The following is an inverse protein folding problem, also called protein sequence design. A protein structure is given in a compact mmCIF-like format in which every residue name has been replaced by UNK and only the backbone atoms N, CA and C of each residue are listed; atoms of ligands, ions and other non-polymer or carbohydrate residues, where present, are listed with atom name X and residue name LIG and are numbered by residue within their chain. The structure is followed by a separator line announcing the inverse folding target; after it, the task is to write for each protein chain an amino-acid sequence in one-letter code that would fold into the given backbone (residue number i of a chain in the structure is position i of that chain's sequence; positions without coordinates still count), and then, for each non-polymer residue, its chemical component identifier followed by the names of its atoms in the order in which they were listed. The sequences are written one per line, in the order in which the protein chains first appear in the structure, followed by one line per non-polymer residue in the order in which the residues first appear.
data_IF_597540435182
#
_entry.id   IF_597540435182
#
_cell.length_a   1.000
_cell.length_b   1.000
_cell.length_c   1.000
_cell.angle_alpha   90.00
_cell.angle_beta   90.00
_cell.angle_gamma   90.00
#
_symmetry.space_group_name_H-M   'P 1'
#
loop_
_entity.id
_entity.type
_entity.pdbx_description
1 polymer ?
#
# COMPACT_ATOMS: atom_id res chain seq x y z
N UNK A 1 -42.67 -61.86 -3.88
CA UNK A 1 -42.90 -61.93 -4.77
C UNK A 1 -42.57 -60.24 -5.58
N UNK A 2 -41.13 -59.75 -5.84
CA UNK A 2 -40.22 -58.83 -6.05
C UNK A 2 -39.65 -59.02 -7.30
N UNK A 3 -40.35 -58.15 -8.47
CA UNK A 3 -39.89 -58.11 -9.72
C UNK A 3 -38.88 -56.77 -9.60
N UNK A 4 -37.36 -56.59 -9.47
CA UNK A 4 -36.54 -55.88 -9.62
C UNK A 4 -36.18 -55.15 -11.32
N UNK A 5 -37.06 -54.12 -11.70
CA UNK A 5 -37.08 -53.34 -12.94
C UNK A 5 -35.93 -52.67 -13.17
N UNK A 6 -35.15 -53.16 -14.18
CA UNK A 6 -33.87 -52.39 -14.50
C UNK A 6 -34.88 -51.50 -15.74
N UNK A 7 -34.36 -50.27 -15.78
CA UNK A 7 -34.60 -49.46 -16.54
C UNK A 7 -33.53 -48.07 -16.80
N UNK A 8 -33.07 -48.28 -17.72
CA UNK A 8 -32.27 -47.27 -18.11
C UNK A 8 -31.82 -45.96 -18.25
N UNK A 9 -30.47 -45.70 -17.50
CA UNK A 9 -29.94 -44.13 -17.49
C UNK A 9 -29.79 -43.55 -18.59
N UNK A 10 -30.10 -42.37 -18.86
CA UNK A 10 -30.16 -41.77 -19.98
C UNK A 10 -29.05 -40.63 -20.45
N UNK A 11 -28.20 -40.88 -22.05
CA UNK A 11 -26.98 -40.86 -21.98
C UNK A 11 -26.51 -39.51 -21.58
N UNK A 12 -25.56 -39.09 -21.10
CA UNK A 12 -25.07 -38.09 -20.44
C UNK A 12 -24.79 -37.71 -21.88
N UNK A 13 -25.58 -36.24 -22.22
CA UNK A 13 -25.20 -35.47 -22.85
C UNK A 13 -23.53 -34.60 -22.41
N UNK A 14 -22.71 -35.09 -23.76
CA UNK A 14 -21.43 -34.30 -23.56
C UNK A 14 -21.71 -32.97 -23.79
N UNK A 15 -21.84 -31.66 -22.86
CA UNK A 15 -22.26 -30.49 -22.90
C UNK A 15 -20.54 -30.02 -23.21
N UNK A 16 -20.19 -30.18 -24.41
CA UNK A 16 -19.17 -29.52 -24.70
C UNK A 16 -19.18 -28.02 -25.62
N UNK A 17 -20.31 -27.44 -25.86
CA UNK A 17 -21.04 -26.46 -26.77
C UNK A 17 -21.96 -25.87 -26.04
N UNK A 18 -21.69 -24.72 -24.66
CA UNK A 18 -22.45 -24.24 -23.66
C UNK A 18 -21.82 -22.93 -22.87
N UNK A 19 -20.61 -22.37 -23.39
CA UNK A 19 -20.90 -20.80 -23.01
C UNK A 19 -19.57 -19.91 -23.68
N UNK A 20 -19.73 -19.63 -24.87
CA UNK A 20 -19.21 -18.72 -25.39
C UNK A 20 -18.01 -17.92 -24.21
N UNK A 21 -16.97 -18.61 -24.04
CA UNK A 21 -16.11 -17.80 -23.55
C UNK A 21 -15.98 -16.48 -23.63
N UNK A 22 -16.91 -15.77 -23.26
CA UNK A 22 -16.88 -14.31 -23.07
C UNK A 22 -15.48 -13.56 -23.42
N UNK A 23 -14.69 -13.08 -24.65
CA UNK A 23 -13.61 -12.26 -24.76
C UNK A 23 -13.69 -11.51 -23.75
N UNK A 24 -12.66 -11.57 -22.42
CA UNK A 24 -12.91 -10.85 -21.57
C UNK A 24 -11.68 -9.82 -22.24
N UNK A 25 -12.37 -8.56 -23.12
CA UNK A 25 -11.84 -7.12 -23.41
C UNK A 25 -11.06 -6.67 -22.57
N UNK A 26 -9.66 -6.66 -22.86
CA UNK A 26 -8.97 -6.08 -21.12
C UNK A 26 -9.52 -4.73 -20.69
N UNK A 27 -9.50 -5.18 -19.39
CA UNK A 27 -10.27 -3.81 -18.40
C UNK A 27 -8.54 -2.89 -18.19
N UNK A 28 -9.11 -1.64 -19.02
CA UNK A 28 -7.93 -0.60 -18.76
C UNK A 28 -8.04 0.00 -17.72
N UNK A 29 -7.55 -0.24 -16.78
CA UNK A 29 -7.17 0.07 -15.15
C UNK A 29 -6.04 1.73 -15.22
N UNK A 30 -5.67 1.98 -16.52
CA UNK A 30 -4.01 2.72 -16.61
C UNK A 30 -5.03 4.10 -16.52
N UNK A 31 -4.04 4.93 -16.12
CA UNK A 31 -4.15 6.70 -16.01
C UNK A 31 -4.90 6.79 -17.83
N UNK A 32 -5.57 7.74 -17.69
CA UNK A 32 -6.72 8.11 -18.87
C UNK A 32 -5.52 9.49 -19.59
N UNK A 33 -5.41 8.88 -20.99
CA UNK A 33 -4.37 9.78 -21.94
C UNK A 33 -4.73 11.12 -22.10
N UNK A 34 -6.23 11.22 -21.70
CA UNK A 34 -6.86 12.90 -22.17
C UNK A 34 -6.70 13.35 -20.87
N UNK A 35 -6.20 14.02 -20.55
CA UNK A 35 -6.48 15.16 -18.95
C UNK A 35 -6.71 16.38 -19.53
N UNK A 36 -7.90 16.56 -18.53
CA UNK A 36 -8.18 18.03 -18.87
C UNK A 36 -7.24 19.09 -17.90
N UNK A 37 -6.79 20.10 -18.63
CA UNK A 37 -5.70 21.06 -17.93
C UNK A 37 -6.06 21.84 -17.25
N UNK A 38 -5.58 21.81 -15.68
CA UNK A 38 -6.65 22.26 -14.53
C UNK A 38 -6.97 21.36 -13.47
N UNK A 39 -7.27 20.13 -13.73
CA UNK A 39 -7.68 19.43 -13.23
C UNK A 39 -6.89 17.71 -12.62
N UNK A 40 -5.99 18.60 -11.73
CA UNK A 40 -5.18 17.50 -11.34
C UNK A 40 -5.64 16.74 -10.21
N UNK A 41 -5.87 17.52 -8.98
CA UNK A 41 -6.47 17.28 -7.95
C UNK A 41 -7.68 17.49 -8.02
N UNK A 42 -8.12 16.60 -6.76
CA UNK A 42 -9.83 16.91 -6.66
C UNK A 42 -9.91 16.09 -4.83
N UNK A 43 -10.85 17.08 -4.31
CA UNK A 43 -11.48 17.23 -3.05
C UNK A 43 -12.88 16.81 -2.98
N UNK A 44 -12.65 15.37 -2.29
CA UNK A 44 -13.68 14.43 -2.02
C UNK A 44 -14.59 14.41 -0.69
N UNK A 45 -15.86 14.15 -0.77
CA UNK A 45 -16.23 13.86 1.21
C UNK A 45 -17.01 12.84 0.71
N UNK A 46 -16.83 11.77 1.78
CA UNK A 46 -17.80 10.34 1.31
C UNK A 46 -18.68 10.23 2.77
N UNK A 47 -19.62 9.73 2.48
CA UNK A 47 -20.60 9.21 3.64
C UNK A 47 -20.77 7.55 2.97
N UNK A 48 -20.84 7.25 3.79
CA UNK A 48 -20.70 5.71 3.94
C UNK A 48 -21.40 5.00 5.73
N UNK A 49 -21.95 3.72 5.76
CA UNK A 49 -22.24 3.03 6.81
C UNK A 49 -21.27 3.45 7.94
N UNK A 50 -19.75 3.16 7.28
CA UNK A 50 -17.84 2.87 8.10
C UNK A 50 -18.05 4.28 8.17
N UNK A 51 -18.25 5.41 7.59
CA UNK A 51 -17.85 6.72 8.09
C UNK A 51 -17.91 7.04 8.96
N UNK A 52 -17.53 8.16 9.38
CA UNK A 52 -18.25 8.98 11.08
C UNK A 52 -19.51 9.38 10.71
N UNK A 53 -19.87 10.14 9.40
CA UNK A 53 -21.66 10.93 9.27
C UNK A 53 -21.76 9.53 8.74
N UNK A 54 -22.50 8.28 9.70
CA UNK A 54 -23.27 7.03 9.10
C UNK A 54 -25.03 7.50 7.99
N UNK A 55 -24.19 6.43 7.22
CA UNK A 55 -26.02 6.33 6.39
C UNK A 55 -25.77 5.00 5.76
N UNK A 56 -27.11 4.61 5.41
CA UNK A 56 -27.46 3.47 4.84
C UNK A 56 -26.62 3.18 3.43
N UNK A 57 -26.87 4.22 2.73
CA UNK A 57 -26.41 4.37 0.98
C UNK A 57 -25.09 5.40 1.30
N UNK A 58 -24.14 4.70 0.34
CA UNK A 58 -22.68 5.47 -0.07
C UNK A 58 -23.26 6.89 -0.85
N UNK A 59 -22.83 8.11 -0.29
CA UNK A 59 -22.13 9.27 -1.15
C UNK A 59 -21.20 9.65 -1.23
N UNK A 60 -21.19 10.11 -1.96
CA UNK A 60 -19.92 11.01 -2.53
C UNK A 60 -19.96 12.62 -3.15
N UNK A 61 -19.75 13.14 -2.16
CA UNK A 61 -19.76 14.83 -2.87
C UNK A 61 -18.10 15.01 -3.05
N UNK A 62 -18.58 15.59 -5.14
CA UNK A 62 -16.82 16.41 -5.06
C UNK A 62 -17.27 18.22 -4.72
N UNK A 63 -16.05 18.15 -3.81
CA UNK A 63 -15.84 19.63 -2.86
C UNK A 63 -15.29 20.64 -3.76
N UNK A 64 -14.19 20.60 -4.69
CA UNK A 64 -13.60 21.18 -5.76
C UNK A 64 -12.38 20.73 -6.63
N UNK A 65 -11.97 21.18 -7.49
CA UNK A 65 -10.86 20.56 -8.28
C UNK A 65 -10.12 21.46 -8.80
N UNK A 66 -8.39 21.14 -8.49
CA UNK A 66 -7.63 22.32 -8.71
C UNK A 66 -6.40 21.49 -9.15
N UNK A 67 -5.80 22.55 -9.78
CA UNK A 67 -4.19 22.17 -10.27
C UNK A 67 -3.08 21.60 -9.69
N UNK A 68 -2.85 22.44 -8.77
CA UNK A 68 -1.98 22.42 -7.75
C UNK A 68 -2.29 21.63 -6.17
N UNK A 69 -1.91 21.21 -5.65
CA UNK A 69 -1.89 20.29 -4.14
C UNK A 69 -1.49 21.52 -2.96
N UNK A 70 -1.02 22.55 -3.37
CA UNK A 70 -0.95 23.82 -1.84
C UNK A 70 -2.32 24.77 -2.51
N UNK A 71 -2.52 24.49 -3.40
CA UNK A 71 -3.85 25.42 -3.48
C UNK A 71 -5.18 24.34 -2.94
N UNK A 72 -4.67 23.00 -3.65
CA UNK A 72 -5.88 22.32 -2.67
C UNK A 72 -5.91 21.89 -1.42
N UNK A 73 -4.63 22.06 -0.72
CA UNK A 73 -4.74 21.84 1.06
C UNK A 73 -5.03 23.34 1.21
N UNK A 74 -4.71 24.08 0.86
CA UNK A 74 -5.27 25.84 1.52
C UNK A 74 -6.88 25.81 1.46
N UNK A 75 -7.49 25.24 0.33
CA UNK A 75 -9.18 24.93 0.50
C UNK A 75 -9.41 24.13 1.53
N UNK A 76 -8.98 22.94 1.51
CA UNK A 76 -8.87 22.17 2.29
C UNK A 76 -9.08 22.80 4.03
N UNK A 77 -8.27 23.06 3.98
CA UNK A 77 -8.16 23.50 5.41
C UNK A 77 -9.10 24.62 5.86
N UNK A 78 -9.56 25.39 5.00
CA UNK A 78 -10.52 26.28 5.07
C UNK A 78 -11.82 25.61 5.15
N UNK A 79 -12.17 24.47 4.18
CA UNK A 79 -13.32 23.40 4.51
C UNK A 79 -13.66 22.56 5.86
N UNK A 80 -12.29 22.33 6.21
CA UNK A 80 -12.68 21.41 7.32
C UNK A 80 -12.62 22.92 8.62
N UNK A 81 -12.37 23.98 8.88
CA UNK A 81 -12.92 24.49 9.77
C UNK A 81 -14.81 25.00 9.46
N UNK A 82 -14.56 24.92 8.21
CA UNK A 82 -16.56 25.09 7.92
C UNK A 82 -17.44 24.21 8.14
N UNK A 83 -17.16 23.06 7.97
CA UNK A 83 -17.66 21.85 8.11
C UNK A 83 -16.79 20.63 8.88
N UNK A 84 -16.71 20.36 10.08
CA UNK A 84 -15.75 19.89 10.53
C UNK A 84 -16.40 18.38 11.03
N UNK A 85 -17.98 17.93 10.35
CA UNK A 85 -18.42 16.70 10.94
C UNK A 85 -17.82 15.73 9.59
N UNK A 86 -17.55 16.17 8.14
CA UNK A 86 -17.02 15.32 7.06
C UNK A 86 -15.72 15.27 7.35
N UNK A 87 -15.13 13.98 6.85
CA UNK A 87 -14.10 13.84 6.01
C UNK A 87 -13.73 14.37 4.88
N UNK A 88 -12.40 15.33 4.49
CA UNK A 88 -12.23 15.69 3.27
C UNK A 88 -10.72 14.92 2.53
N UNK A 89 -10.97 14.00 1.53
CA UNK A 89 -10.18 13.23 1.19
C UNK A 89 -9.28 14.44 -0.34
N UNK A 90 -7.92 14.49 -0.20
CA UNK A 90 -7.46 14.81 -1.68
C UNK A 90 -6.94 13.69 -2.51
N UNK A 91 -7.61 13.63 -3.71
CA UNK A 91 -7.36 12.39 -4.52
C UNK A 91 -7.13 13.17 -6.10
N UNK A 92 -6.22 12.24 -6.79
CA UNK A 92 -5.55 12.84 -7.89
C UNK A 92 -6.85 12.41 -9.18
N UNK A 93 -7.36 13.32 -10.10
CA UNK A 93 -8.33 12.93 -11.49
C UNK A 93 -7.05 11.62 -12.16
N UNK A 94 -8.47 11.61 -13.23
CA UNK A 94 -7.67 10.37 -14.00
C UNK A 94 -7.39 9.18 -13.26
N UNK A 95 -7.41 8.71 -12.04
CA UNK A 95 -6.50 7.45 -11.30
C UNK A 95 -8.27 6.66 -10.76
N UNK A 96 -8.07 5.46 -10.75
CA UNK A 96 -9.19 4.38 -9.45
C UNK A 96 -9.30 5.37 -8.35
N UNK A 97 -10.09 5.51 -7.55
CA UNK A 97 -10.27 5.14 -6.16
C UNK A 97 -11.41 4.10 -5.61
N UNK A 98 -10.65 3.68 -4.57
CA UNK A 98 -11.23 2.43 -3.73
C UNK A 98 -11.82 3.67 -3.15
N UNK A 99 -13.26 3.13 -2.90
CA UNK A 99 -14.71 3.40 -1.71
C UNK A 99 -15.00 2.86 -0.96
N UNK A 100 -14.88 2.86 0.32
CA UNK A 100 -14.40 4.41 0.69
C UNK A 100 -12.80 4.63 1.07
N UNK A 101 -12.14 5.17 1.17
CA UNK A 101 -10.73 5.10 1.17
C UNK A 101 -10.48 5.04 2.72
N UNK A 102 -9.51 3.92 3.18
CA UNK A 102 -9.24 4.22 4.34
C UNK A 102 -7.42 4.93 4.86
N UNK A 103 -7.97 5.69 5.99
CA UNK A 103 -7.31 6.68 6.43
C UNK A 103 -5.35 5.99 6.55
N UNK A 104 -5.47 4.65 6.90
CA UNK A 104 -4.00 4.41 6.63
C UNK A 104 -3.66 4.03 5.62
N UNK A 105 -4.01 3.97 4.14
CA UNK A 105 -3.40 4.02 2.62
C UNK A 105 -2.95 5.51 2.56
N UNK A 106 -3.20 6.31 3.70
CA UNK A 106 -2.95 7.99 3.38
C UNK A 106 -1.56 8.34 3.99
N UNK A 107 -0.88 9.19 2.83
CA UNK A 107 0.66 9.25 3.34
C UNK A 107 0.59 10.36 4.24
N UNK A 108 -0.53 11.43 4.09
CA UNK A 108 -0.70 12.78 4.86
C UNK A 108 -1.87 13.02 5.15
N UNK A 109 -1.94 12.76 6.88
CA UNK A 109 -3.50 13.20 7.19
C UNK A 109 -3.51 14.30 8.09
N UNK A 110 -3.80 15.06 7.54
CA UNK A 110 -4.52 16.70 8.32
C UNK A 110 -5.38 16.18 9.02
N UNK A 111 -4.88 16.80 10.77
CA UNK A 111 -6.09 16.57 11.58
C UNK A 111 -6.89 17.91 11.60
N UNK A 112 -8.12 18.21 11.97
CA UNK A 112 -8.52 19.25 12.60
C UNK A 112 -7.60 20.04 14.14
N UNK A 113 -7.52 19.02 14.88
CA UNK A 113 -6.90 19.37 16.15
C UNK A 113 -5.71 19.26 16.14
N UNK A 114 -5.03 20.95 16.46
CA UNK A 114 -3.97 21.29 16.36
C UNK A 114 -2.84 20.18 17.20
N UNK A 115 -3.63 20.08 18.83
CA UNK A 115 -2.53 19.44 19.27
C UNK A 115 -2.57 17.96 19.09
N UNK A 116 -3.51 17.13 18.67
CA UNK A 116 -3.92 15.80 18.20
C UNK A 116 -2.45 15.90 16.57
N UNK A 117 -2.33 17.05 15.64
CA UNK A 117 -2.13 17.16 14.99
C UNK A 117 -0.13 16.64 15.11
N UNK A 118 0.10 17.91 15.96
CA UNK A 118 1.49 18.03 16.61
C UNK A 118 1.46 16.51 17.54
N UNK A 119 1.22 15.98 17.81
CA UNK A 119 1.28 14.71 19.32
C UNK A 119 1.77 13.58 17.81
N UNK A 120 0.87 13.33 16.61
CA UNK A 120 0.67 11.95 15.79
C UNK A 120 2.18 12.42 15.14
N UNK A 121 2.64 13.74 14.25
CA UNK A 121 3.61 14.13 13.57
C UNK A 121 4.76 13.70 14.79
N UNK A 122 5.10 14.44 15.87
CA UNK A 122 6.41 14.12 17.33
C UNK A 122 6.39 12.89 17.42
N UNK A 123 5.55 12.13 17.10
CA UNK A 123 5.43 10.35 17.41
C UNK A 123 6.28 9.76 15.88
N UNK A 124 5.61 10.24 14.81
CA UNK A 124 5.56 9.95 13.64
C UNK A 124 7.42 10.17 13.05
N UNK A 125 8.00 11.30 13.86
CA UNK A 125 9.22 11.56 13.69
C UNK A 125 10.22 10.71 14.44
N UNK A 126 9.83 10.68 15.93
CA UNK A 126 10.57 9.48 17.04
C UNK A 126 10.34 8.43 16.09
N UNK A 127 9.49 7.70 15.93
CA UNK A 127 9.77 6.10 15.20
C UNK A 127 10.46 6.38 14.03
N UNK A 128 10.66 7.48 12.98
CA UNK A 128 11.69 7.25 12.27
C UNK A 128 12.93 7.08 12.74
N UNK A 129 12.83 8.60 13.41
CA UNK A 129 14.61 8.18 14.20
C UNK A 129 14.80 7.22 14.51
N UNK A 130 13.90 6.43 15.39
CA UNK A 130 14.50 5.09 15.90
C UNK A 130 15.13 4.14 14.96
N UNK A 131 13.98 3.83 13.76
CA UNK A 131 14.00 2.93 12.54
C UNK A 131 15.55 3.32 11.84
N UNK A 132 15.53 4.77 11.67
CA UNK A 132 16.87 4.85 11.30
C UNK A 132 18.18 4.88 12.26
N UNK A 133 18.42 4.93 13.70
CA UNK A 133 19.45 4.57 14.53
C UNK A 133 19.45 3.24 14.12
N UNK A 134 18.34 2.44 14.74
CA UNK A 134 18.55 1.23 14.70
C UNK A 134 18.96 0.61 13.12
N UNK A 135 18.29 0.65 11.62
CA UNK A 135 18.95 0.42 10.16
C UNK A 135 20.70 1.32 10.79
N UNK A 136 21.38 1.96 11.55
CA UNK A 136 23.01 2.48 11.07
C UNK A 136 23.29 1.73 12.38
N UNK A 137 23.14 1.23 13.35
CA UNK A 137 23.34 0.14 14.40
C UNK A 137 23.39 -1.30 13.50
N UNK A 138 22.70 -1.80 13.05
CA UNK A 138 22.59 -2.73 11.90
C UNK A 138 24.13 -3.31 10.97
N UNK A 139 24.19 -1.71 10.03
CA UNK A 139 25.05 -1.95 9.26
C UNK A 139 26.43 -2.11 10.18
N UNK A 140 26.61 -1.23 11.17
CA UNK A 140 27.66 -0.66 12.15
C UNK A 140 27.92 -2.32 12.48
N UNK A 141 26.86 -3.41 12.70
CA UNK A 141 27.06 -4.56 13.47
C UNK A 141 27.59 -5.54 12.42
N UNK A 142 26.89 -5.07 10.72
CA UNK A 142 27.12 -6.57 10.17
C UNK A 142 28.46 -5.51 9.35
N UNK A 143 29.03 -4.77 8.90
CA UNK A 143 30.21 -4.47 9.10
C UNK A 143 31.42 -5.06 10.05
N UNK A 144 31.42 -4.63 11.10
CA UNK A 144 32.29 -5.29 12.35
C UNK A 144 32.01 -6.97 12.44
N UNK A 145 30.62 -7.59 11.73
CA UNK A 145 30.61 -8.67 11.83
C UNK A 145 31.74 -9.92 10.40
N UNK A 146 31.21 -8.64 9.27
CA UNK A 146 32.36 -9.39 7.90
C UNK A 146 33.56 -8.79 8.50
N UNK A 147 34.37 -7.75 8.93
CA UNK A 147 35.60 -7.63 9.10
C UNK A 147 36.18 -8.64 10.17
N UNK A 148 35.37 -9.33 11.17
CA UNK A 148 36.12 -10.77 12.17
C UNK A 148 35.93 -11.67 11.27
N UNK A 149 35.41 -11.72 10.71
CA UNK A 149 35.51 -13.07 9.56
C UNK A 149 36.62 -12.98 8.59
N UNK A 150 36.91 -11.82 8.01
CA UNK A 150 37.86 -11.55 7.12
C UNK A 150 39.04 -11.60 7.78
N UNK A 151 39.55 -11.03 9.05
CA UNK A 151 40.40 -11.72 9.75
C UNK A 151 40.37 -12.77 10.41
N UNK A 152 39.65 -13.70 10.60
CA UNK A 152 40.20 -14.94 11.17
C UNK A 152 40.41 -15.98 9.83
N UNK A 153 39.94 -15.44 8.57
CA UNK A 153 40.47 -16.41 7.32
C UNK A 153 42.08 -16.00 6.84
N UNK A 154 42.47 -14.68 7.55
CA UNK A 154 43.60 -13.86 6.68
C UNK A 154 44.95 -14.87 7.88
N UNK A 155 44.19 -14.63 9.10
CA UNK A 155 45.18 -15.87 10.33
C UNK A 155 45.34 -17.62 10.16
N UNK A 156 44.48 -17.52 9.78
CA UNK A 156 44.46 -19.18 9.13
C UNK A 156 45.24 -19.08 7.92
N UNK A 157 45.23 -18.75 6.89
CA UNK A 157 46.02 -18.55 5.91
C UNK A 157 47.78 -18.61 6.16
N UNK A 158 47.78 -17.73 7.38
CA UNK A 158 49.37 -17.04 7.87
C UNK A 158 49.90 -18.10 8.61
N UNK A 159 48.93 -19.07 9.35
CA UNK A 159 49.66 -20.19 10.10
C UNK A 159 50.23 -21.40 9.46
N UNK A 160 49.60 -21.88 7.79
CA UNK A 160 49.98 -23.12 7.30
C UNK A 160 51.49 -22.98 6.68
N UNK A 161 51.82 -21.64 6.44
CA UNK A 161 52.96 -21.32 5.76
C UNK A 161 54.21 -21.44 6.65
N UNK A 162 54.06 -21.83 7.98
CA UNK A 162 55.36 -21.80 8.89
C UNK A 162 55.57 -23.28 9.54
N UNK A 163 55.24 -23.94 8.64
CA UNK A 163 55.85 -25.29 9.10
C UNK A 163 56.86 -25.76 8.77
N UNK A 164 58.21 -25.88 9.70
CA UNK A 164 59.62 -25.46 9.36
C UNK A 164 60.03 -26.55 8.41
N UNK A 165 60.59 -27.06 7.60
CA UNK A 165 61.51 -27.84 6.61
C UNK A 165 63.00 -27.44 7.90
N UNK A 166 62.71 -28.76 8.73
CA UNK A 166 63.42 -29.13 9.22
C UNK A 166 62.94 -30.91 10.01
N UNK A 167 63.38 -31.23 8.54
CA UNK A 167 63.40 -32.64 8.58
C UNK A 167 64.22 -33.34 7.82
N UNK A 168 64.98 -34.13 8.09
CA UNK A 168 66.37 -34.90 7.61
C UNK A 168 67.62 -33.74 6.96
N UNK A 169 68.94 -33.83 7.65
CA UNK A 169 69.77 -35.39 7.95
C UNK A 169 70.42 -34.71 9.50
#
# INVERSE_FOLDING_TARGET
MFSFQEKETPPTVKIKDRIPMAETKPVYLDEDPIKVPGCKYVLLSFVSPVSNVKSDKIGLKVRGVFDDMDTARAHLRRLMELDPAFDIFVADCHRWLLIPPKPSDLDNVEYSDQMLQQLVQTHKEEQLRAKAAFETYKDEMMKKGTSSLQEDLEKDVSRDCTIDENLEE
#
